data_IF_350880504154
#
_entry.id   IF_350880504154
#
_cell.length_a   1.000
_cell.length_b   1.000
_cell.length_c   1.000
_cell.angle_alpha   90.00
_cell.angle_beta   90.00
_cell.angle_gamma   90.00
#
_symmetry.space_group_name_H-M   'P 1'
#
loop_
_entity.id
_entity.type
_entity.pdbx_description
1 polymer ?
#
# COMPACT_ATOMS: atom_id res chain seq x y z
N UNK A 1 -6.90 -34.68 9.46
CA UNK A 1 -6.85 -33.76 8.27
C UNK A 1 -6.26 -32.70 8.51
N UNK A 2 -5.35 -31.76 8.25
CA UNK A 2 -4.92 -30.56 9.13
C UNK A 2 -5.29 -29.43 7.88
N UNK A 3 -6.48 -28.22 9.04
CA UNK A 3 -7.05 -27.41 8.44
C UNK A 3 -6.37 -26.30 8.05
N UNK A 4 -5.68 -26.19 6.24
CA UNK A 4 -5.24 -24.82 5.83
C UNK A 4 -6.27 -23.98 6.58
N UNK A 5 -5.23 -22.99 7.21
CA UNK A 5 -5.93 -21.89 7.20
C UNK A 5 -5.86 -21.23 6.22
N UNK A 6 -7.05 -20.79 5.34
CA UNK A 6 -7.51 -19.70 4.52
C UNK A 6 -6.61 -18.38 4.78
N UNK A 7 -5.07 -18.29 4.64
CA UNK A 7 -4.43 -16.79 4.72
C UNK A 7 -6.13 -15.58 3.80
N UNK A 8 -6.18 -15.13 4.80
CA UNK A 8 -7.43 -13.93 5.00
C UNK A 8 -7.14 -13.55 3.63
N UNK A 9 -7.58 -13.27 2.60
CA UNK A 9 -7.86 -12.69 0.89
C UNK A 9 -7.41 -11.07 1.67
N UNK A 10 -6.14 -10.55 0.75
CA UNK A 10 -5.65 -9.24 1.30
C UNK A 10 -7.06 -8.35 1.38
N UNK A 11 -7.16 -7.60 2.16
CA UNK A 11 -8.56 -6.86 2.70
C UNK A 11 -8.16 -5.65 1.68
N UNK A 12 -9.10 -5.13 0.69
CA UNK A 12 -9.30 -4.14 -0.09
C UNK A 12 -9.24 -2.69 0.50
N UNK A 13 -7.97 -2.04 0.55
CA UNK A 13 -8.66 -0.48 1.06
C UNK A 13 -9.22 -0.01 -0.38
N UNK A 14 -9.83 0.68 -0.23
CA UNK A 14 -10.81 2.08 -0.38
C UNK A 14 -10.42 3.13 0.08
N UNK A 15 -9.41 4.07 -1.23
CA UNK A 15 -9.30 5.46 -0.79
C UNK A 15 -9.94 6.37 -1.65
N UNK A 16 -10.21 7.45 -1.19
CA UNK A 16 -10.63 8.49 -2.01
C UNK A 16 -10.25 9.83 -1.64
N UNK A 17 -9.69 10.02 -3.01
CA UNK A 17 -8.79 11.32 -3.56
C UNK A 17 -9.02 12.05 -4.06
N UNK A 18 -8.85 13.29 -4.73
CA UNK A 18 -8.98 13.96 -6.02
C UNK A 18 -8.93 13.56 -6.94
N UNK A 19 -8.96 13.98 -8.11
CA UNK A 19 -8.82 13.69 -9.55
C UNK A 19 -7.62 13.74 -10.23
N UNK A 20 -7.52 14.77 -9.87
CA UNK A 20 -5.74 15.91 -10.11
C UNK A 20 -4.80 14.96 -9.54
N UNK A 21 -4.79 14.27 -8.24
CA UNK A 21 -3.93 14.19 -7.30
C UNK A 21 -3.78 12.02 -7.98
N UNK A 22 -4.90 11.78 -8.20
CA UNK A 22 -5.03 10.39 -8.88
C UNK A 22 -3.99 10.08 -10.11
N UNK A 23 -4.29 11.34 -10.90
CA UNK A 23 -4.04 11.52 -11.97
C UNK A 23 -1.97 11.65 -12.16
N UNK A 24 -1.94 12.43 -11.14
CA UNK A 24 -0.39 12.59 -10.83
C UNK A 24 0.19 11.94 -10.52
N UNK A 25 -0.44 10.88 -9.34
CA UNK A 25 0.18 9.86 -8.80
C UNK A 25 0.21 8.55 -9.93
N UNK A 26 -0.96 8.25 -10.59
CA UNK A 26 -0.67 7.47 -11.93
C UNK A 26 0.48 8.09 -12.99
N UNK A 27 0.76 8.56 -13.33
CA UNK A 27 1.70 9.31 -14.12
C UNK A 27 2.88 9.21 -13.50
N UNK A 28 3.42 9.52 -12.55
CA UNK A 28 4.50 9.08 -11.97
C UNK A 28 5.02 7.79 -11.71
N UNK A 29 3.72 7.03 -11.32
CA UNK A 29 4.08 5.18 -11.44
C UNK A 29 4.59 4.86 -12.50
N UNK A 30 3.61 5.08 -13.68
CA UNK A 30 4.01 4.84 -14.89
C UNK A 30 5.46 5.02 -15.67
N UNK A 31 5.99 6.66 -15.09
CA UNK A 31 7.42 6.81 -15.20
C UNK A 31 8.44 6.06 -14.57
N UNK A 32 8.13 5.41 -13.30
CA UNK A 32 8.77 4.86 -12.59
C UNK A 32 8.92 3.11 -12.82
N UNK A 33 7.97 2.47 -14.28
CA UNK A 33 7.68 1.18 -14.36
C UNK A 33 7.28 0.65 -13.45
N UNK A 34 6.30 1.32 -12.70
CA UNK A 34 5.43 0.54 -10.92
C UNK A 34 3.94 0.68 -11.51
N UNK A 35 3.76 -0.12 -10.60
CA UNK A 35 1.79 0.25 -10.47
C UNK A 35 1.64 0.72 -9.24
N UNK A 36 0.74 1.96 -9.42
CA UNK A 36 0.02 2.20 -8.03
C UNK A 36 -0.13 1.31 -6.85
N UNK A 37 -0.91 0.07 -7.36
CA UNK A 37 -0.78 -0.68 -6.51
C UNK A 37 0.36 -1.19 -5.05
N UNK A 38 1.68 -1.05 -6.26
CA UNK A 38 2.88 -1.24 -5.64
C UNK A 38 3.10 -0.30 -4.67
N UNK A 39 3.65 0.87 -5.23
CA UNK A 39 3.66 2.09 -4.78
C UNK A 39 2.99 2.43 -3.05
N UNK A 40 2.07 2.21 -3.27
CA UNK A 40 0.53 2.49 -1.73
C UNK A 40 1.11 1.27 -1.07
N UNK A 41 1.40 0.11 -1.22
CA UNK A 41 1.79 -0.88 -0.55
C UNK A 41 3.01 -0.67 0.00
N UNK A 42 3.98 -0.24 -0.56
CA UNK A 42 5.45 0.55 -0.40
C UNK A 42 5.19 1.12 0.53
N UNK A 43 4.93 2.24 0.28
CA UNK A 43 4.85 3.35 1.22
C UNK A 43 3.86 3.35 2.82
N UNK A 44 3.14 2.35 2.70
CA UNK A 44 2.35 1.54 3.43
C UNK A 44 3.53 0.98 4.59
N UNK A 45 4.44 0.14 4.28
CA UNK A 45 5.50 -0.49 5.18
C UNK A 45 6.23 0.46 5.13
N UNK A 46 6.69 1.16 4.63
CA UNK A 46 7.98 1.97 4.81
C UNK A 46 7.09 3.17 6.46
N UNK A 47 6.15 3.63 6.04
CA UNK A 47 5.61 4.25 6.98
C UNK A 47 5.32 3.45 8.05
N UNK A 48 4.88 2.62 8.18
CA UNK A 48 4.50 1.73 9.70
C UNK A 48 6.37 1.27 9.93
N UNK A 49 7.29 1.21 9.26
CA UNK A 49 8.53 0.86 9.90
C UNK A 49 8.84 1.67 10.47
N UNK A 50 8.79 3.31 9.83
CA UNK A 50 9.16 4.41 10.46
C UNK A 50 8.61 4.83 11.76
N UNK A 51 7.26 4.70 11.74
CA UNK A 51 6.15 4.94 12.80
C UNK A 51 6.11 3.58 14.19
N UNK A 52 6.92 2.66 13.92
CA UNK A 52 7.33 1.27 15.05
C UNK A 52 8.25 2.02 15.70
N UNK A 53 8.86 2.86 15.14
CA UNK A 53 10.11 3.15 15.94
C UNK A 53 9.90 4.52 16.91
N UNK A 54 8.87 4.44 16.89
CA UNK A 54 8.30 5.50 17.69
C UNK A 54 7.29 4.71 18.97
N UNK A 55 7.35 3.59 18.60
CA UNK A 55 6.70 3.25 19.88
C UNK A 55 7.23 2.42 20.75
N UNK A 56 7.99 2.04 21.07
CA UNK A 56 8.78 1.55 21.80
C UNK A 56 10.12 2.47 22.86
N UNK A 57 9.13 3.98 23.37
CA UNK A 57 9.76 5.02 24.74
C UNK A 57 8.97 4.50 25.38
#
# INVERSE_FOLDING_TARGET
MAKKEKTKKDSQLLIRINSEQRDAFLAACDEQDTSAAREVRRFIKQFLKDHETNKSS
#
